data_IF_801490851113
#
_entry.id   IF_801490851113
#
_cell.length_a   1.000
_cell.length_b   1.000
_cell.length_c   1.000
_cell.angle_alpha   90.00
_cell.angle_beta   90.00
_cell.angle_gamma   90.00
#
_symmetry.space_group_name_H-M   'P 1'
#
loop_
_entity.id
_entity.type
_entity.pdbx_description
1 polymer ?
#
# COMPACT_ATOMS: atom_id res chain seq x y z
N UNK A 1 -0.03 15.01 17.54
CA UNK A 1 -0.90 14.78 16.89
C UNK A 1 -1.50 13.39 16.42
N UNK A 2 -0.69 12.73 15.92
CA UNK A 2 -0.54 11.75 14.22
C UNK A 2 -0.61 10.23 15.10
N UNK A 3 -0.79 10.21 16.88
CA UNK A 3 -0.84 8.76 17.01
C UNK A 3 -2.09 8.06 16.43
N UNK A 4 -3.37 9.05 16.68
CA UNK A 4 -4.61 8.17 16.26
C UNK A 4 -4.47 8.02 14.55
N UNK A 5 -3.99 8.54 14.11
CA UNK A 5 -4.02 8.18 12.33
C UNK A 5 -3.03 7.08 12.21
N UNK A 6 -1.90 6.78 12.75
CA UNK A 6 -1.01 5.88 13.28
C UNK A 6 -1.91 4.71 13.51
N UNK A 7 -3.09 4.70 14.62
CA UNK A 7 -3.58 3.36 15.13
C UNK A 7 -4.76 3.20 14.09
N UNK A 8 -5.60 4.26 13.30
CA UNK A 8 -6.94 3.77 11.93
C UNK A 8 -5.57 3.37 11.30
N UNK A 9 -4.47 3.55 11.03
CA UNK A 9 -4.10 2.82 9.53
C UNK A 9 -3.71 1.33 9.78
N UNK A 10 -3.53 0.89 10.71
CA UNK A 10 -3.55 -0.02 11.70
C UNK A 10 -4.75 -0.91 11.21
N UNK A 11 -5.95 -0.48 10.80
CA UNK A 11 -6.95 -1.18 10.18
C UNK A 11 -6.59 -1.73 9.37
N UNK A 12 -5.91 -1.79 7.98
CA UNK A 12 -5.44 -2.24 7.03
C UNK A 12 -5.00 -3.75 7.27
N UNK A 13 -4.38 -4.13 8.31
CA UNK A 13 -3.47 -5.18 7.82
C UNK A 13 -4.60 -6.31 8.24
N UNK A 14 -5.66 -6.56 9.12
CA UNK A 14 -6.51 -7.25 8.73
C UNK A 14 -6.72 -7.91 7.67
N UNK A 15 -6.88 -6.61 6.71
CA UNK A 15 -7.10 -6.90 5.24
C UNK A 15 -6.26 -7.53 4.29
N UNK A 16 -5.37 -7.41 5.08
CA UNK A 16 -3.87 -8.41 3.86
C UNK A 16 -3.91 -9.46 4.65
N UNK A 17 -4.06 -9.92 6.02
CA UNK A 17 -4.34 -11.36 6.29
C UNK A 17 -5.52 -11.97 5.28
N UNK A 18 -6.61 -11.05 5.06
CA UNK A 18 -7.56 -11.91 4.29
C UNK A 18 -7.19 -11.86 2.69
N UNK A 19 -6.59 -10.77 2.19
CA UNK A 19 -6.11 -11.54 0.93
C UNK A 19 -4.95 -12.66 0.74
N UNK A 20 -4.17 -12.65 1.50
CA UNK A 20 -2.64 -13.60 2.15
C UNK A 20 -3.46 -15.07 2.49
N UNK A 21 -4.64 -15.39 3.20
CA UNK A 21 -4.82 -16.43 3.68
C UNK A 21 -6.55 -16.90 3.44
N UNK A 22 -6.78 -16.12 2.70
CA UNK A 22 -8.26 -16.05 2.46
C UNK A 22 -8.66 -15.56 1.08
N UNK A 23 -7.80 -15.97 0.20
CA UNK A 23 -7.93 -15.06 -1.23
C UNK A 23 -9.02 -15.44 -2.05
N UNK A 24 -9.54 -16.54 -2.00
CA UNK A 24 -11.49 -16.80 -2.59
C UNK A 24 -12.48 -16.45 -1.78
N UNK A 25 -12.14 -16.10 -0.91
CA UNK A 25 -13.35 -15.57 0.36
C UNK A 25 -14.19 -14.67 -0.54
N UNK A 26 -15.59 -14.63 -0.07
CA UNK A 26 -16.47 -13.70 -1.12
C UNK A 26 -16.50 -12.36 -0.48
N UNK A 27 -16.00 -12.15 1.07
CA UNK A 27 -15.63 -10.96 1.58
C UNK A 27 -14.50 -10.24 1.07
N UNK A 28 -12.93 -10.99 1.36
CA UNK A 28 -11.62 -10.84 0.11
C UNK A 28 -11.91 -10.39 -0.50
N UNK A 29 -12.20 -10.97 -1.50
CA UNK A 29 -13.06 -10.69 -3.13
C UNK A 29 -14.00 -8.80 -3.08
N UNK A 30 -14.83 -8.69 -2.62
CA UNK A 30 -15.60 -7.42 -2.11
C UNK A 30 -14.99 -6.57 -1.91
N UNK A 31 -14.06 -6.58 -1.30
CA UNK A 31 -13.48 -5.68 -0.67
C UNK A 31 -12.27 -5.22 -1.31
N UNK A 32 -11.42 -6.15 -1.97
CA UNK A 32 -10.59 -5.86 -3.05
C UNK A 32 -10.96 -5.10 -4.22
N UNK A 33 -12.22 -5.57 -4.85
CA UNK A 33 -12.88 -4.92 -6.22
C UNK A 33 -13.46 -3.67 -6.02
N UNK A 34 -13.54 -3.11 -4.79
CA UNK A 34 -14.59 -1.43 -3.89
C UNK A 34 -13.13 -1.28 -3.67
N UNK A 35 -11.79 -1.60 -3.64
CA UNK A 35 -10.56 -0.61 -3.05
C UNK A 35 -10.56 0.15 -2.21
N UNK A 36 -11.54 -0.30 -0.87
CA UNK A 36 -12.37 0.02 0.10
C UNK A 36 -10.47 0.71 0.97
N UNK A 37 -9.78 -0.73 1.27
CA UNK A 37 -8.74 0.06 2.39
C UNK A 37 -7.49 1.27 1.33
N UNK A 38 -7.33 0.87 0.40
CA UNK A 38 -6.15 1.93 -0.34
C UNK A 38 -7.72 3.40 -0.30
N UNK A 39 -8.56 3.11 -0.38
CA UNK A 39 -9.60 4.56 -0.43
C UNK A 39 -8.88 5.35 1.57
N UNK A 40 -9.08 4.13 1.99
CA UNK A 40 -9.11 4.08 3.59
C UNK A 40 -8.01 5.33 3.75
N UNK A 41 -6.71 4.51 3.33
CA UNK A 41 -5.64 4.94 3.76
C UNK A 41 -5.31 6.36 3.11
N UNK A 42 -5.79 6.26 1.96
CA UNK A 42 -5.54 7.86 1.04
C UNK A 42 -6.21 8.89 2.08
N UNK A 43 -7.28 8.64 2.57
CA UNK A 43 -8.29 9.43 3.27
C UNK A 43 -7.41 10.32 4.29
N UNK A 44 -6.72 8.99 5.16
CA UNK A 44 -6.05 9.17 6.69
C UNK A 44 -4.50 10.07 6.19
N UNK A 45 -3.88 9.91 4.84
CA UNK A 45 -2.86 10.39 4.41
C UNK A 45 -3.17 11.90 3.98
N UNK A 46 -4.69 12.20 3.12
CA UNK A 46 -5.05 13.08 2.71
C UNK A 46 -4.93 14.51 4.57
N UNK A 47 -5.38 13.56 5.30
CA UNK A 47 -6.09 14.40 6.65
C UNK A 47 -4.72 14.93 7.06
N UNK A 48 -4.03 14.30 7.33
CA UNK A 48 -2.37 13.76 7.70
C UNK A 48 -1.63 14.93 6.94
N UNK A 49 -1.82 14.59 5.74
CA UNK A 49 -0.76 16.45 4.95
C UNK A 49 -1.72 17.37 5.37
N UNK A 50 -2.66 17.05 4.81
CA UNK A 50 -3.82 18.59 5.00
C UNK A 50 -3.44 19.55 6.73
N UNK A 51 -3.39 18.20 7.70
CA UNK A 51 -2.68 19.08 9.03
C UNK A 51 -1.34 19.54 9.15
N UNK A 52 -0.40 18.77 8.66
CA UNK A 52 0.75 19.07 8.20
C UNK A 52 0.82 20.52 7.52
N UNK A 53 0.45 20.87 6.34
CA UNK A 53 0.40 22.19 5.96
C UNK A 53 -0.24 23.14 6.66
N UNK A 54 -1.58 22.46 7.41
CA UNK A 54 -1.99 24.02 8.20
C UNK A 54 -1.13 24.62 9.32
N UNK A 55 -0.27 23.48 10.21
CA UNK A 55 0.84 23.62 10.73
C UNK A 55 1.77 24.30 10.95
N UNK A 56 2.15 23.61 9.79
CA UNK A 56 4.07 24.37 9.24
C UNK A 56 4.04 24.80 8.12
N UNK A 57 2.84 25.04 7.03
CA UNK A 57 2.32 25.53 6.29
C UNK A 57 2.90 24.91 5.03
N UNK A 58 3.30 25.37 3.89
CA UNK A 58 4.23 24.64 2.56
C UNK A 58 5.52 24.63 2.37
N UNK A 59 6.37 25.33 3.25
CA UNK A 59 7.47 25.50 3.44
C UNK A 59 8.61 24.35 3.39
N UNK A 60 8.38 23.06 4.09
CA UNK A 60 8.41 21.96 3.99
C UNK A 60 8.78 21.07 2.83
N UNK A 61 7.79 21.84 1.32
CA UNK A 61 7.96 21.30 -0.06
C UNK A 61 9.70 21.86 0.05
N UNK A 62 10.33 22.40 -0.07
CA UNK A 62 11.23 22.65 -0.09
C UNK A 62 12.34 21.84 -0.21
N UNK A 63 12.30 21.01 1.46
CA UNK A 63 13.64 20.32 1.67
C UNK A 63 13.35 19.09 0.83
N UNK A 64 12.00 18.48 0.20
CA UNK A 64 12.05 17.36 -0.65
C UNK A 64 13.17 17.35 -1.95
N UNK A 65 13.79 18.61 -2.20
CA UNK A 65 14.70 19.01 -3.35
C UNK A 65 16.24 18.24 -3.13
N UNK A 66 16.58 17.54 -2.15
CA UNK A 66 17.51 17.57 -1.29
C UNK A 66 17.70 16.17 -0.57
N UNK A 67 18.78 15.50 -0.38
CA UNK A 67 18.94 14.41 0.15
C UNK A 67 18.67 14.75 2.15
N UNK A 68 19.23 15.95 2.88
CA UNK A 68 19.54 16.71 3.48
C UNK A 68 18.41 16.85 4.13
N UNK A 69 17.67 17.48 3.06
CA UNK A 69 16.24 18.04 3.71
C UNK A 69 15.05 17.00 3.70
N UNK A 70 15.06 15.66 2.99
CA UNK A 70 14.89 14.59 3.54
C UNK A 70 14.74 13.89 4.27
N UNK A 71 16.13 13.68 5.36
CA UNK A 71 16.61 13.14 6.35
C UNK A 71 16.25 13.86 7.33
N UNK A 72 16.03 15.51 7.48
CA UNK A 72 15.40 16.33 8.39
C UNK A 72 13.76 16.15 8.79
N UNK A 73 13.53 15.82 7.19
CA UNK A 73 11.82 15.76 7.59
C UNK A 73 11.56 14.44 8.16
N UNK A 74 11.82 13.60 7.60
CA UNK A 74 12.01 12.20 8.35
C UNK A 74 12.18 12.07 9.60
N UNK A 75 13.58 12.53 9.82
CA UNK A 75 13.38 12.79 11.54
C UNK A 75 12.54 13.51 12.64
N UNK A 76 11.68 14.35 11.88
CA UNK A 76 10.32 14.51 12.63
C UNK A 76 9.28 14.05 12.94
N UNK A 77 9.14 13.82 13.62
CA UNK A 77 7.92 12.58 14.19
C UNK A 77 6.62 12.17 13.59
N UNK A 78 6.04 13.85 13.43
CA UNK A 78 4.94 14.27 12.64
C UNK A 78 4.46 13.48 11.39
N UNK A 79 6.07 14.12 10.33
CA UNK A 79 6.30 13.93 8.97
C UNK A 79 6.67 12.33 8.44
N UNK A 80 7.30 11.76 9.55
CA UNK A 80 7.71 10.51 9.64
C UNK A 80 6.31 9.46 9.57
N UNK A 81 5.60 10.03 10.46
CA UNK A 81 3.83 8.74 10.75
C UNK A 81 2.80 9.05 9.36
N UNK A 82 3.05 10.72 8.48
CA UNK A 82 2.79 10.80 7.41
C UNK A 82 2.99 10.10 6.20
N UNK A 83 4.85 9.55 6.48
CA UNK A 83 5.45 9.16 5.34
C UNK A 83 4.83 7.49 5.51
N UNK A 84 5.01 6.95 6.82
CA UNK A 84 4.74 5.84 7.14
C UNK A 84 2.97 5.19 6.20
N UNK A 85 2.03 6.52 6.29
CA UNK A 85 0.69 5.84 5.96
C UNK A 85 0.73 6.11 4.18
N UNK A 86 2.07 6.89 3.77
CA UNK A 86 1.70 7.18 2.65
C UNK A 86 2.57 5.74 1.91
N UNK A 87 3.33 5.17 2.41
CA UNK A 87 4.30 3.70 2.27
C UNK A 87 2.96 2.87 2.35
N UNK A 88 2.03 2.64 3.21
CA UNK A 88 0.71 1.62 3.90
C UNK A 88 -0.32 2.08 2.75
N UNK A 89 -0.60 3.31 2.11
CA UNK A 89 -1.67 3.33 1.20
C UNK A 89 -1.01 2.88 -0.48
N UNK A 90 0.17 3.38 -0.52
CA UNK A 90 1.06 2.38 -1.55
C UNK A 90 0.68 0.98 -2.20
N UNK A 91 1.43 0.27 -0.82
CA UNK A 91 1.77 -0.85 -0.94
C UNK A 91 0.88 -1.51 -0.90
N UNK A 92 -0.65 -1.26 0.04
CA UNK A 92 -1.82 -1.86 -0.15
C UNK A 92 -2.48 -1.29 -1.88
N UNK A 93 -2.27 -0.45 -2.10
CA UNK A 93 -2.80 0.13 -3.58
C UNK A 93 -2.39 -1.30 -4.38
N UNK A 94 -1.18 -1.58 -4.85
CA UNK A 94 -0.37 -2.07 -5.45
C UNK A 94 -0.84 -3.68 -5.09
N UNK A 95 -0.87 -4.15 -3.58
CA UNK A 95 -1.39 -5.45 -3.11
C UNK A 95 -3.13 -5.77 -3.61
N UNK A 96 -3.88 -4.64 -3.98
CA UNK A 96 -4.79 -4.73 -4.22
C UNK A 96 -4.89 -4.94 -6.11
N UNK A 97 -4.10 -4.26 -6.52
CA UNK A 97 -4.03 -4.43 -8.18
C UNK A 97 -3.82 -5.73 -8.31
N UNK A 98 -2.15 -6.24 -7.74
CA UNK A 98 -2.01 -7.90 -7.99
C UNK A 98 -2.61 -8.69 -7.87
N UNK A 99 -3.86 -8.76 -6.49
CA UNK A 99 -4.69 -9.79 -6.42
C UNK A 99 -6.20 -9.24 -7.07
N UNK A 100 -6.39 -8.46 -7.88
CA UNK A 100 -7.72 -8.29 -8.96
C UNK A 100 -6.78 -8.81 -10.18
N UNK A 101 -5.85 -8.42 -10.73
CA UNK A 101 -5.20 -9.02 -11.60
C UNK A 101 -4.99 -10.11 -12.08
N UNK A 102 -4.12 -10.63 -10.78
CA UNK A 102 -4.34 -12.03 -10.63
C UNK A 102 -5.55 -12.94 -10.16
N UNK A 103 -6.73 -12.47 -10.33
CA UNK A 103 -8.04 -13.15 -9.99
C UNK A 103 -9.17 -13.36 -11.48
N UNK A 104 -8.43 -12.50 -12.47
CA UNK A 104 -8.95 -12.62 -13.89
C UNK A 104 -8.76 -13.59 -14.47
N UNK A 105 -7.75 -14.30 -13.90
CA UNK A 105 -7.33 -15.61 -14.87
C UNK A 105 -6.57 -16.55 -14.61
N UNK A 106 -6.24 -15.98 -13.37
CA UNK A 106 -5.45 -17.64 -11.77
C UNK A 106 -4.19 -18.13 -12.49
N UNK A 107 -3.43 -17.72 -13.39
CA UNK A 107 -2.23 -18.08 -14.07
C UNK A 107 -1.33 -19.00 -13.22
N UNK A 108 -1.57 -18.33 -11.72
CA UNK A 108 -0.36 -19.05 -10.59
C UNK A 108 -1.55 -20.06 -9.89
N UNK A 109 -0.55 -20.63 -9.19
CA UNK A 109 -1.22 -21.79 -8.06
C UNK A 109 -1.45 -20.73 -6.48
N UNK A 110 -2.87 -20.77 -6.16
CA UNK A 110 -3.11 -19.38 -4.90
C UNK A 110 -1.74 -19.53 -3.56
N UNK A 111 -0.90 -20.80 -3.64
CA UNK A 111 0.17 -19.97 -2.66
C UNK A 111 1.41 -19.18 -3.18
N UNK A 112 1.36 -19.14 -4.36
CA UNK A 112 2.37 -18.32 -4.94
C UNK A 112 1.63 -17.16 -5.11
N UNK A 113 0.51 -16.94 -5.25
CA UNK A 113 -0.10 -14.93 -4.90
C UNK A 113 -0.17 -14.83 -3.24
N UNK A 114 -0.24 -15.94 -2.54
CA UNK A 114 0.03 -15.42 -0.98
C UNK A 114 1.51 -14.90 -0.59
N UNK A 115 2.67 -15.73 -1.13
CA UNK A 115 3.44 -15.29 -1.10
C UNK A 115 4.05 -13.63 -1.23
N UNK A 116 3.70 -13.28 -2.67
CA UNK A 116 3.85 -12.75 -3.60
C UNK A 116 3.05 -11.13 -2.93
N UNK A 117 1.70 -11.37 -2.36
CA UNK A 117 1.22 -10.62 -1.49
C UNK A 117 2.04 -10.22 -0.27
N UNK A 118 2.41 -11.45 0.09
CA UNK A 118 2.96 -11.02 1.82
C UNK A 118 4.55 -10.01 1.61
N UNK A 119 5.32 -11.04 0.44
CA UNK A 119 6.49 -9.73 0.06
C UNK A 119 6.38 -8.35 -0.46
N UNK A 120 4.80 -8.07 -0.90
CA UNK A 120 3.97 -6.83 -1.13
C UNK A 120 3.84 -6.05 0.24
N UNK A 121 3.31 -6.83 1.66
CA UNK A 121 3.24 -6.20 2.27
C UNK A 121 4.66 -6.09 2.77
N UNK A 122 4.89 -6.63 2.78
CA UNK A 122 6.95 -6.34 4.17
C UNK A 122 7.57 -5.43 2.92
N UNK A 123 7.93 -5.88 1.34
CA UNK A 123 8.85 -5.24 0.81
C UNK A 123 7.90 -4.70 -0.66
N UNK A 124 6.76 -3.69 -0.60
CA UNK A 124 5.85 -3.40 -1.56
C UNK A 124 6.95 -3.38 -2.70
N UNK A 125 8.05 -2.48 -2.92
CA UNK A 125 8.22 -2.55 -4.76
C UNK A 125 8.49 -3.98 -4.98
N UNK A 126 9.21 -4.58 -3.87
CA UNK A 126 9.89 -5.92 -4.53
C UNK A 126 9.08 -6.95 -4.82
N UNK A 127 7.94 -7.38 -4.01
CA UNK A 127 6.83 -7.84 -4.11
C UNK A 127 6.03 -7.66 -5.71
N UNK A 128 5.73 -6.03 -5.88
CA UNK A 128 4.81 -6.22 -7.04
C UNK A 128 6.16 -6.66 -8.47
N UNK A 129 7.88 -6.24 -8.40
CA UNK A 129 8.55 -6.95 -9.19
C UNK A 129 8.53 -8.09 -9.72
N UNK A 130 8.51 -9.28 -8.80
CA UNK A 130 8.23 -10.60 -8.49
C UNK A 130 6.78 -10.52 -9.45
N UNK A 131 5.56 -10.45 -8.94
CA UNK A 131 4.42 -10.37 -9.77
C UNK A 131 4.70 -9.93 -11.09
N UNK A 132 4.79 -8.64 -11.30
CA UNK A 132 5.11 -8.24 -12.74
C UNK A 132 6.11 -9.39 -13.78
N UNK A 133 7.22 -9.42 -13.17
CA UNK A 133 8.18 -10.43 -13.94
C UNK A 133 7.45 -11.45 -14.18
N UNK A 134 6.55 -12.23 -13.23
CA UNK A 134 5.97 -13.94 -13.14
C UNK A 134 5.06 -13.52 -14.34
N UNK A 135 4.33 -12.62 -14.36
CA UNK A 135 3.20 -12.31 -15.22
C UNK A 135 3.96 -12.23 -16.26
N UNK A 136 4.69 -11.33 -16.91
CA UNK A 136 5.36 -11.40 -18.35
C UNK A 136 5.99 -12.61 -18.48
N UNK A 137 5.96 -13.48 -17.92
CA UNK A 137 6.95 -14.91 -18.25
C UNK A 137 5.85 -15.67 -18.78
N UNK A 138 4.98 -15.76 -17.94
CA UNK A 138 4.33 -17.20 -17.39
C UNK A 138 2.86 -17.15 -17.80
N UNK A 139 1.95 -15.75 -17.72
CA UNK A 139 0.74 -15.38 -18.34
C UNK A 139 0.53 -15.80 -19.45
N UNK A 140 -0.19 -16.65 -20.23
CA UNK A 140 -0.53 -17.03 -21.38
C UNK A 140 -0.81 -15.56 -22.55
N UNK A 141 -0.67 -15.20 -23.44
CA UNK A 141 -1.25 -14.25 -24.89
C UNK A 141 -2.17 -14.60 -24.74
N UNK A 142 -3.23 -13.41 -24.75
CA UNK A 142 -5.02 -13.61 -24.62
C UNK A 142 -4.88 -13.42 -26.60
N UNK A 143 -5.57 -14.51 -27.06
CA UNK A 143 -5.06 -14.72 -28.61
C UNK A 143 -6.91 -14.56 -28.67
#
# INVERSE_FOLDING_TARGET
>A
MYSWLFAAAGIAFPFWLLMILLPGWRVTRFLAERQVFPLFLAVLYTAGIGAAVAHYGLGFVQDFGSEDGVLRLLAMPDFALIVWIHILCFDQAIGHWIYRDYMADRFLPLPVLSVILFCTLMFGPFGWLVYTVLRALLRPART
#
